data_IF_663397618715
#
_entry.id   IF_663397618715
#
_cell.length_a   1.000
_cell.length_b   1.000
_cell.length_c   1.000
_cell.angle_alpha   90.00
_cell.angle_beta   90.00
_cell.angle_gamma   90.00
#
_symmetry.space_group_name_H-M   'P 1'
#
loop_
_entity.id
_entity.type
_entity.pdbx_description
1 polymer ?
#
# COMPACT_ATOMS: atom_id res chain seq x y z
N UNK A 1 -4.65 -13.73 -2.22
CA UNK A 1 -4.82 -12.28 -2.94
C UNK A 1 -6.58 -13.13 -3.76
N UNK A 2 -7.62 -12.42 -3.59
CA UNK A 2 -8.99 -12.75 -3.96
C UNK A 2 -9.37 -12.25 -5.47
N UNK A 3 -10.24 -13.60 -5.80
CA UNK A 3 -9.85 -13.63 -7.31
C UNK A 3 -10.42 -11.81 -8.27
N UNK A 4 -11.23 -11.27 -7.37
CA UNK A 4 -12.12 -10.18 -8.00
C UNK A 4 -10.83 -8.76 -7.67
N UNK A 5 -10.16 -8.53 -7.02
CA UNK A 5 -8.66 -7.88 -6.60
C UNK A 5 -7.80 -7.92 -7.78
N UNK A 6 -7.60 -9.92 -7.88
CA UNK A 6 -6.48 -10.34 -9.19
C UNK A 6 -6.96 -9.40 -10.19
N UNK A 7 -8.13 -9.91 -10.55
CA UNK A 7 -8.95 -9.39 -12.13
C UNK A 7 -9.09 -7.78 -11.85
N UNK A 8 -9.15 -7.03 -11.12
CA UNK A 8 -8.98 -5.73 -10.82
C UNK A 8 -7.42 -5.26 -11.13
N UNK A 9 -6.96 -6.06 -10.74
CA UNK A 9 -5.56 -5.66 -10.51
C UNK A 9 -4.84 -5.59 -12.29
N UNK A 10 -4.86 -6.98 -13.10
CA UNK A 10 -4.48 -6.82 -13.96
C UNK A 10 -5.55 -6.26 -14.77
N UNK A 11 -6.32 -5.98 -14.71
CA UNK A 11 -7.04 -4.89 -15.93
C UNK A 11 -6.28 -3.81 -15.53
N UNK A 12 -5.93 -3.32 -14.70
CA UNK A 12 -5.36 -2.19 -14.37
C UNK A 12 -3.81 -1.83 -14.98
N UNK A 13 -3.24 -3.21 -14.63
CA UNK A 13 -1.82 -3.09 -15.39
C UNK A 13 -1.77 -3.20 -16.55
N UNK A 14 -2.59 -3.98 -17.23
CA UNK A 14 -2.71 -4.04 -18.89
C UNK A 14 -3.37 -3.24 -19.61
N UNK A 15 -4.03 -2.31 -19.04
CA UNK A 15 -4.91 -0.95 -19.53
C UNK A 15 -3.76 0.37 -19.13
N UNK A 16 -2.42 0.13 -18.73
CA UNK A 16 -1.39 0.77 -19.02
C UNK A 16 -2.24 1.86 -17.40
N UNK A 17 -1.99 1.83 -16.57
CA UNK A 17 -2.28 2.74 -15.72
C UNK A 17 -1.44 3.07 -14.69
N UNK A 18 -1.30 4.13 -14.32
CA UNK A 18 0.58 4.54 -13.28
C UNK A 18 -0.10 4.15 -11.98
N UNK A 19 1.05 4.31 -11.89
CA UNK A 19 1.55 3.50 -10.19
C UNK A 19 0.45 3.76 -8.46
N UNK A 20 0.11 4.76 -9.09
CA UNK A 20 -0.83 5.74 -7.74
C UNK A 20 -2.36 5.24 -8.22
N UNK A 21 -2.87 4.78 -9.78
CA UNK A 21 -3.74 4.11 -9.60
C UNK A 21 -3.92 2.55 -9.49
N UNK A 22 -2.84 1.79 -9.97
CA UNK A 22 -2.86 0.81 -9.32
C UNK A 22 -2.15 0.35 -8.03
N UNK A 23 -1.61 1.17 -7.55
CA UNK A 23 -2.01 0.96 -6.00
C UNK A 23 -3.09 1.30 -4.98
N UNK A 24 -4.10 2.18 -5.65
CA UNK A 24 -5.13 2.68 -5.04
C UNK A 24 -6.41 1.28 -5.63
N UNK A 25 -6.00 0.63 -6.66
CA UNK A 25 -6.64 -0.25 -6.53
C UNK A 25 -5.97 -1.74 -5.58
N UNK A 26 -5.21 -1.93 -5.39
CA UNK A 26 -4.29 -2.80 -4.30
C UNK A 26 -5.11 -2.48 -2.91
N UNK A 27 -5.27 -1.46 -2.61
CA UNK A 27 -5.57 -0.98 -0.97
C UNK A 27 -6.97 -0.81 -0.61
N UNK A 28 -7.53 -0.14 -1.99
CA UNK A 28 -8.85 0.24 -1.89
C UNK A 28 -10.23 -0.45 -2.09
N UNK A 29 -11.33 -0.12 -1.67
CA UNK A 29 -12.68 -0.70 -1.28
C UNK A 29 -12.66 -2.01 -1.08
N UNK A 30 -13.94 -2.29 -1.16
CA UNK A 30 -14.41 -3.61 -0.33
C UNK A 30 -13.09 -5.01 -0.55
N UNK A 31 -12.75 -4.66 -2.08
CA UNK A 31 -11.74 -6.02 -2.13
C UNK A 31 -10.40 -5.72 -1.82
N UNK A 32 -10.08 -4.42 -1.46
CA UNK A 32 -8.47 -3.99 -1.41
C UNK A 32 -7.83 -4.44 -0.02
N UNK A 33 -6.75 -4.57 -0.27
CA UNK A 33 -5.75 -5.01 1.46
C UNK A 33 -6.17 -4.33 2.42
N UNK A 34 -6.15 -3.22 2.38
CA UNK A 34 -6.73 -2.32 3.69
C UNK A 34 -7.95 -2.86 4.50
N UNK A 35 -8.99 -3.12 3.42
CA UNK A 35 -10.77 -3.44 3.98
C UNK A 35 -11.40 -2.51 4.71
N UNK A 36 -11.88 -1.52 3.88
CA UNK A 36 -12.62 -0.50 3.64
C UNK A 36 -13.55 -0.48 4.66
N UNK A 37 -13.54 0.60 5.77
CA UNK A 37 -14.28 0.60 6.71
C UNK A 37 -15.21 2.73 6.52
N UNK A 38 -16.36 2.50 6.57
CA UNK A 38 -17.46 3.55 6.14
C UNK A 38 -17.46 4.63 7.44
N UNK A 39 -17.59 3.96 8.80
CA UNK A 39 -17.57 4.95 9.79
C UNK A 39 -16.45 4.96 10.30
N UNK A 40 -15.86 6.26 11.08
CA UNK A 40 -14.81 6.38 11.44
C UNK A 40 -14.44 5.46 12.97
N UNK A 41 -13.25 5.11 13.04
CA UNK A 41 -13.04 3.98 13.92
C UNK A 41 -11.43 4.46 14.81
N UNK A 42 -11.33 4.21 16.37
CA UNK A 42 -10.17 4.31 16.06
C UNK A 42 -9.23 3.02 16.44
N UNK A 43 -8.40 2.54 15.79
CA UNK A 43 -7.51 1.99 15.45
C UNK A 43 -6.51 1.60 16.79
N UNK A 44 -6.13 0.09 17.10
CA UNK A 44 -5.00 -0.43 18.08
C UNK A 44 -4.58 0.21 18.79
N UNK A 45 -4.17 1.76 18.38
CA UNK A 45 -3.37 2.75 19.58
C UNK A 45 -4.39 4.14 19.33
N UNK A 46 -5.33 3.82 19.66
CA UNK A 46 -6.53 5.14 19.66
C UNK A 46 -6.39 6.15 18.39
N UNK A 47 -5.88 6.06 17.40
CA UNK A 47 -5.64 7.28 16.19
C UNK A 47 -7.28 6.85 15.59
N UNK A 48 -8.09 7.98 15.27
CA UNK A 48 -9.17 7.94 14.75
C UNK A 48 -8.95 7.32 13.43
N UNK A 49 -9.61 6.87 12.14
CA UNK A 49 -9.45 6.06 10.91
C UNK A 49 -10.36 5.95 10.37
N UNK A 50 -10.87 6.03 9.23
CA UNK A 50 -11.24 6.14 8.38
C UNK A 50 -11.02 5.25 6.90
N UNK A 51 -12.31 4.56 5.97
CA UNK A 51 -12.12 4.17 5.16
C UNK A 51 -10.82 3.15 4.61
N UNK A 52 -9.90 3.44 4.08
CA UNK A 52 -8.36 2.80 3.49
C UNK A 52 -7.42 2.91 4.43
N UNK A 53 -7.75 3.40 5.40
CA UNK A 53 -6.79 3.41 6.67
C UNK A 53 -6.69 4.95 6.73
N UNK A 54 -7.41 5.68 6.72
CA UNK A 54 -7.02 7.49 6.67
C UNK A 54 -7.02 7.73 7.87
N UNK A 55 -6.48 8.68 8.09
CA UNK A 55 -5.91 9.10 9.38
C UNK A 55 -5.90 10.87 9.03
N UNK A 56 -5.99 11.61 10.80
CA UNK A 56 -5.85 13.20 10.50
C UNK A 56 -7.08 13.91 10.64
N UNK A 57 -6.56 15.03 11.01
CA UNK A 57 -7.76 16.13 11.57
C UNK A 57 -8.73 16.25 10.90
N UNK A 58 -9.22 16.06 9.21
CA UNK A 58 -10.19 16.25 8.66
C UNK A 58 -11.85 15.01 8.88
N UNK A 59 -11.16 14.59 9.84
CA UNK A 59 -12.13 12.72 9.83
C UNK A 59 -13.16 13.51 10.39
N UNK A 60 -14.72 13.52 10.22
CA UNK A 60 -15.77 13.41 10.84
C UNK A 60 -16.29 12.41 11.78
N UNK A 61 -16.13 12.66 12.85
CA UNK A 61 -16.96 11.29 13.32
C UNK A 61 -18.03 11.00 13.61
N UNK A 62 -18.89 10.11 13.08
CA UNK A 62 -20.45 10.09 13.18
C UNK A 62 -20.46 10.18 11.77
N UNK A 63 -20.00 10.45 10.84
CA UNK A 63 -20.19 10.36 9.76
C UNK A 63 -20.08 9.20 8.74
N UNK A 64 -21.05 8.90 7.80
CA UNK A 64 -20.91 7.54 7.14
C UNK A 64 -20.12 7.71 5.72
N UNK A 65 -19.18 7.13 5.65
CA UNK A 65 -18.18 7.99 4.72
C UNK A 65 -19.23 6.96 3.45
N UNK A 66 -18.64 7.65 1.92
CA UNK A 66 -19.44 6.83 0.71
C UNK A 66 -17.87 6.28 0.03
N UNK A 67 -17.98 5.10 -1.02
CA UNK A 67 -16.99 4.90 -1.89
C UNK A 67 -16.65 5.76 -2.41
N UNK A 68 -16.76 7.41 -3.25
CA UNK A 68 -16.78 8.24 -3.82
C UNK A 68 -15.37 8.84 -2.47
N UNK A 69 -16.03 8.92 -1.62
CA UNK A 69 -15.28 9.79 -0.36
C UNK A 69 -13.93 9.13 0.14
N UNK A 70 -14.60 7.57 -0.11
CA UNK A 70 -12.69 7.13 0.33
C UNK A 70 -11.90 6.90 -0.37
N UNK A 71 -12.70 6.77 -1.73
CA UNK A 71 -11.20 6.98 -3.13
C UNK A 71 -10.70 7.90 -2.97
N UNK A 72 -11.60 9.17 -2.50
CA UNK A 72 -10.62 10.42 -3.00
C UNK A 72 -9.76 10.82 -2.00
N UNK A 73 -10.02 10.16 -0.32
CA UNK A 73 -8.86 10.21 0.42
C UNK A 73 -7.90 9.81 0.47
N UNK A 74 -8.25 8.16 -0.41
CA UNK A 74 -7.21 7.18 -0.59
C UNK A 74 -5.88 7.84 -1.54
N UNK A 75 -7.03 8.48 -2.99
CA UNK A 75 -6.07 8.76 -3.95
C UNK A 75 -4.72 9.70 -3.35
N UNK A 76 -5.25 10.78 -2.00
CA UNK A 76 -4.86 12.12 -1.44
C UNK A 76 -3.57 11.43 -0.84
N UNK A 77 -3.89 10.63 -0.43
CA UNK A 77 -2.71 9.73 0.76
C UNK A 77 -1.99 9.20 0.16
N UNK A 78 -2.07 8.85 -1.04
CA UNK A 78 -1.00 8.01 -2.09
C UNK A 78 -0.09 8.99 -3.05
N UNK A 79 -0.48 10.03 -3.36
CA UNK A 79 0.08 10.98 -3.67
C UNK A 79 0.97 11.80 -2.98
N UNK A 80 0.52 12.20 -1.42
CA UNK A 80 1.23 12.07 -0.70
C UNK A 80 2.46 10.93 -0.38
N UNK A 81 2.10 10.07 -0.04
CA UNK A 81 3.46 8.97 -0.21
C UNK A 81 4.30 9.23 -1.36
N UNK A 82 3.56 9.31 -2.65
CA UNK A 82 4.25 9.37 -4.13
C UNK A 82 5.31 10.51 -3.60
N UNK A 83 4.79 11.69 -3.46
CA UNK A 83 5.44 12.78 -2.62
C UNK A 83 6.55 12.85 -1.67
N UNK A 84 6.46 12.21 -0.97
CA UNK A 84 7.66 11.57 -0.04
C UNK A 84 8.77 10.78 -0.37
N UNK A 85 8.25 9.37 -0.96
CA UNK A 85 9.25 8.22 -1.20
C UNK A 85 10.13 8.42 -2.58
N UNK A 86 8.98 9.42 -3.58
CA UNK A 86 9.90 9.36 -4.94
C UNK A 86 11.22 9.84 -4.93
N UNK A 87 11.82 10.58 -4.08
CA UNK A 87 12.93 11.22 -4.19
C UNK A 87 14.34 10.35 -3.56
N UNK A 88 13.43 9.11 -2.67
CA UNK A 88 14.22 8.70 -2.33
C UNK A 88 15.00 7.21 -2.66
N UNK A 89 14.14 7.02 -4.46
CA UNK A 89 14.17 5.53 -4.96
C UNK A 89 15.17 6.62 -6.47
N UNK A 90 16.57 6.01 -6.45
CA UNK A 90 17.33 6.39 -7.09
C UNK A 90 17.74 5.98 -8.49
N UNK A 91 16.92 4.80 -8.71
CA UNK A 91 16.81 3.88 -9.73
C UNK A 91 15.78 4.09 -11.08
N UNK A 92 15.85 3.46 -12.11
CA UNK A 92 14.72 3.48 -12.97
C UNK A 92 13.91 1.66 -12.30
N UNK A 93 12.64 2.10 -11.98
CA UNK A 93 11.58 0.70 -11.28
C UNK A 93 10.43 0.84 -12.40
N UNK A 94 10.31 -0.69 -12.90
CA UNK A 94 8.27 -0.83 -13.21
C UNK A 94 7.27 -0.23 -12.52
N UNK A 95 7.13 0.50 -13.60
CA UNK A 95 5.06 0.93 -12.75
C UNK A 95 4.67 0.48 -11.63
N UNK A 96 4.83 -1.28 -11.62
CA UNK A 96 3.88 -2.37 -11.00
C UNK A 96 5.24 -2.26 -9.41
N UNK A 97 6.35 -2.61 -10.01
CA UNK A 97 7.18 -2.07 -8.65
C UNK A 97 7.19 -0.73 -7.18
N UNK A 98 6.92 -0.11 -8.28
CA UNK A 98 6.52 1.36 -8.15
C UNK A 98 4.99 1.62 -6.68
N UNK A 99 4.06 0.68 -7.99
CA UNK A 99 3.09 0.39 -7.43
C UNK A 99 2.74 -0.19 -5.65
N UNK A 100 3.54 -1.30 -5.56
CA UNK A 100 3.60 -2.05 -4.88
C UNK A 100 4.42 -1.07 -3.59
N UNK A 101 5.69 -0.50 -3.68
CA UNK A 101 6.16 0.63 -2.67
C UNK A 101 5.38 1.82 -2.67
N UNK A 102 4.62 2.24 -3.02
CA UNK A 102 3.42 3.13 -2.70
C UNK A 102 2.75 2.80 -1.89
N UNK A 103 2.04 1.16 -2.09
CA UNK A 103 0.75 0.52 -0.98
C UNK A 103 2.23 0.03 0.21
N UNK A 104 2.86 -0.06 0.08
CA UNK A 104 3.90 -0.93 1.35
C UNK A 104 4.88 0.66 2.29
N UNK A 105 4.18 2.03 1.79
CA UNK A 105 4.91 3.11 2.18
C UNK A 105 3.68 3.71 2.90
N UNK A 106 2.62 3.24 2.66
CA UNK A 106 1.69 3.98 2.84
C UNK A 106 0.92 3.00 4.29
N UNK A 107 1.22 1.75 4.36
CA UNK A 107 1.17 1.16 5.02
C UNK A 107 2.43 0.85 6.23
N UNK A 108 3.19 1.48 5.94
CA UNK A 108 4.31 1.30 6.85
C UNK A 108 4.79 2.89 7.54
N UNK A 109 4.80 3.67 6.04
CA UNK A 109 4.80 4.73 6.37
C UNK A 109 5.92 5.49 5.73
N UNK A 110 6.36 6.88 5.18
CA UNK A 110 7.36 7.29 4.72
C UNK A 110 8.88 7.04 5.61
N UNK A 111 8.90 7.10 6.50
CA UNK A 111 10.00 7.07 7.68
C UNK A 111 10.26 5.67 7.71
N UNK A 112 9.78 4.68 8.53
CA UNK A 112 10.33 3.13 7.78
C UNK A 112 10.41 3.35 6.47
N UNK A 113 10.25 3.53 5.83
CA UNK A 113 10.46 3.16 4.44
C UNK A 113 11.82 3.60 3.84
N UNK A 114 12.18 4.72 4.42
CA UNK A 114 13.32 5.39 4.09
C UNK A 114 14.54 4.91 4.85
N UNK A 115 14.29 4.27 5.86
CA UNK A 115 15.33 3.74 6.82
C UNK A 115 15.31 2.27 5.90
N UNK A 116 14.54 1.58 5.11
CA UNK A 116 14.26 0.49 4.77
C UNK A 116 15.57 -0.67 4.45
N UNK A 117 15.78 -1.98 4.81
CA UNK A 117 16.56 -2.61 4.12
C UNK A 117 16.41 -2.62 2.03
N UNK A 118 14.89 -2.82 2.35
CA UNK A 118 14.40 -2.43 0.91
C UNK A 118 14.28 -1.88 0.10
N UNK A 119 14.50 -0.36 0.73
CA UNK A 119 14.71 0.81 -0.01
C UNK A 119 16.53 0.69 -0.06
N UNK A 120 17.47 0.23 0.51
CA UNK A 120 18.71 -0.30 0.24
C UNK A 120 19.26 -1.05 -1.03
N UNK A 121 18.48 -2.15 -0.89
CA UNK A 121 18.40 -3.19 -2.27
C UNK A 121 18.08 -2.63 -2.91
N UNK A 122 17.09 -2.10 -3.23
CA UNK A 122 16.53 -1.50 -4.33
C UNK A 122 17.10 -0.21 -4.97
N UNK A 123 18.27 0.76 -4.19
CA UNK A 123 19.01 1.85 -4.97
C UNK A 123 20.43 1.05 -5.32
N UNK A 124 20.79 0.16 -4.91
CA UNK A 124 21.65 -0.92 -5.28
C UNK A 124 21.71 -2.31 -6.31
N UNK A 125 20.65 -1.78 -7.07
CA UNK A 125 20.18 -2.31 -7.94
C UNK A 125 19.67 -3.43 -7.88
N UNK A 126 19.18 -4.00 -6.86
CA UNK A 126 18.83 -5.87 -6.35
C UNK A 126 17.56 -5.37 -6.53
N UNK A 127 16.37 -5.55 -7.47
CA UNK A 127 15.32 -5.54 -7.64
C UNK A 127 14.71 -6.41 -7.08
N UNK A 128 15.12 -7.64 -7.27
CA UNK A 128 14.34 -9.08 -6.73
C UNK A 128 14.43 -9.07 -4.94
N UNK A 129 15.89 -8.55 -4.66
CA UNK A 129 16.02 -8.93 -3.74
C UNK A 129 15.02 -7.77 -2.62
N UNK A 130 14.88 -6.33 -3.00
CA UNK A 130 14.03 -5.45 -2.54
C UNK A 130 12.49 -6.05 -2.08
N UNK A 131 12.23 -6.91 -3.39
CA UNK A 131 10.35 -7.16 -3.72
C UNK A 131 10.91 -8.32 -2.45
N UNK A 132 11.60 -8.87 -2.24
CA UNK A 132 11.38 -10.10 -1.44
C UNK A 132 11.50 -9.24 0.15
N UNK A 133 11.93 -8.18 0.48
CA UNK A 133 12.09 -7.67 1.69
C UNK A 133 10.65 -7.52 2.00
N UNK A 134 9.78 -7.19 1.18
CA UNK A 134 8.14 -6.86 1.52
C UNK A 134 7.06 -7.71 2.81
N UNK A 135 8.37 -9.33 2.58
CA UNK A 135 7.77 -10.31 3.68
C UNK A 135 8.32 -10.10 4.70
N UNK A 136 9.46 -9.32 5.22
CA UNK A 136 9.59 -8.76 6.76
C UNK A 136 8.95 -8.19 7.35
N UNK A 137 8.18 -7.35 6.84
CA UNK A 137 7.06 -6.54 7.66
C UNK A 137 5.75 -7.16 8.05
N UNK A 138 5.96 -8.17 8.69
CA UNK A 138 5.06 -8.83 9.01
C UNK A 138 4.80 -8.31 10.77
N UNK A 139 5.70 -8.07 11.39
CA UNK A 139 5.78 -7.67 12.29
C UNK A 139 5.77 -6.15 12.87
N UNK A 140 5.40 -5.58 13.64
CA UNK A 140 5.10 -3.99 14.45
C UNK A 140 5.37 -3.86 16.10
N UNK A 141 6.33 -3.12 16.55
CA UNK A 141 7.11 -3.10 17.99
C UNK A 141 7.32 -4.36 18.21
N UNK A 142 7.67 -4.92 17.50
CA UNK A 142 8.45 -6.45 18.07
C UNK A 142 7.49 -7.37 18.32
N UNK A 143 6.64 -6.93 17.61
CA UNK A 143 5.20 -8.38 17.76
C UNK A 143 4.69 -8.52 16.03
N UNK A 144 4.23 -9.54 16.58
CA UNK A 144 3.59 -10.14 14.91
C UNK A 144 1.97 -9.71 15.72
N UNK A 145 1.39 -8.88 14.43
CA UNK A 145 -0.22 -8.48 14.84
C UNK A 145 -0.96 -9.25 13.96
N UNK A 146 -2.14 -9.82 14.22
CA UNK A 146 -2.33 -10.87 13.27
C UNK A 146 -3.67 -10.11 12.08
N UNK A 147 -3.97 -8.66 12.30
CA UNK A 147 -4.40 -8.09 11.43
C UNK A 147 -3.38 -7.60 10.42
N UNK A 148 -2.19 -7.57 10.57
CA UNK A 148 -0.92 -7.34 10.24
C UNK A 148 -0.79 -8.07 9.24
N UNK A 149 -0.50 -9.53 9.55
CA UNK A 149 -0.11 -10.33 8.97
C UNK A 149 -0.86 -10.56 7.89
N UNK A 150 -2.20 -10.80 8.33
CA UNK A 150 -3.45 -11.22 7.20
C UNK A 150 -3.15 -9.96 5.76
N UNK A 151 -3.17 -8.48 6.39
CA UNK A 151 -2.22 -7.78 5.50
C UNK A 151 -1.27 -7.93 4.43
N UNK A 152 -0.23 -7.79 4.97
CA UNK A 152 0.86 -7.78 4.22
C UNK A 152 1.53 -9.09 4.09
N UNK A 153 1.08 -10.37 4.17
CA UNK A 153 1.15 -11.33 3.89
C UNK A 153 -0.12 -11.68 2.27
N UNK A 154 -0.61 -10.82 2.39
CA UNK A 154 -1.18 -10.97 1.35
C UNK A 154 -0.87 -10.05 -0.14
N UNK A 155 -0.23 -9.00 0.62
CA UNK A 155 0.45 -7.99 0.12
C UNK A 155 2.03 -8.88 -0.29
N UNK A 156 2.34 -9.43 0.50
CA UNK A 156 3.16 -9.38 0.02
C UNK A 156 3.17 -10.64 -1.11
N UNK A 157 2.32 -11.20 -0.87
CA UNK A 157 2.17 -12.38 -2.15
C UNK A 157 1.34 -11.88 -3.34
N UNK A 158 0.82 -10.09 -3.26
CA UNK A 158 0.37 -9.87 -4.20
C UNK A 158 1.42 -8.74 -4.09
N UNK A 159 1.77 -8.40 -3.46
CA UNK A 159 2.59 -7.33 -4.01
C UNK A 159 4.45 -7.85 -4.42
N UNK A 160 4.01 -8.96 -4.06
CA UNK A 160 5.64 -9.42 -4.78
C UNK A 160 5.23 -9.85 -6.21
N UNK A 161 4.00 -10.37 -6.11
CA UNK A 161 3.52 -10.71 -7.31
C UNK A 161 3.51 -9.41 -8.06
N UNK A 162 2.98 -8.41 -7.62
CA UNK A 162 2.85 -6.75 -8.33
C UNK A 162 3.99 -6.60 -8.36
N UNK A 163 4.87 -6.51 -7.29
CA UNK A 163 6.26 -6.01 -7.64
C UNK A 163 7.41 -6.64 -8.41
N UNK A 164 7.30 -7.94 -8.90
CA UNK A 164 8.07 -8.66 -9.46
C UNK A 164 7.56 -8.77 -10.58
N UNK A 165 6.07 -8.65 -11.25
CA UNK A 165 5.43 -8.59 -12.62
C UNK A 165 6.27 -8.31 -14.01
N UNK A 166 7.03 -7.07 -13.44
CA UNK A 166 7.60 -6.88 -15.02
C UNK A 166 8.66 -7.08 -15.08
N UNK A 167 8.98 -8.11 -13.79
CA UNK A 167 10.50 -8.68 -14.07
C UNK A 167 10.60 -9.88 -15.20
N UNK A 168 9.64 -10.45 -15.45
CA UNK A 168 8.95 -11.87 -16.44
C UNK A 168 8.56 -11.62 -17.64
#
# INVERSE_FOLDING_TARGET
MNPTLRNKLVGAILGGSGAITIAAVMLGNADGLEGRRYYPYQDVVGVWTVCDGHTGNDIRRGHRYTDKECDALLNDDLYKVANQIDPLIKVKIPVTTRAALYSFAYNVGSGAFGKSTLLKKLNSGDLPGACKELQRWTYAGGQQWKGLITRRXXXXXXXXXVCEWSQK
#
